data_IF_685011191781
#
_entry.id   IF_685011191781
#
_cell.length_a   1.000
_cell.length_b   1.000
_cell.length_c   1.000
_cell.angle_alpha   90.00
_cell.angle_beta   90.00
_cell.angle_gamma   90.00
#
_symmetry.space_group_name_H-M   'P 1'
#
loop_
_entity.id
_entity.type
_entity.pdbx_description
1 polymer ?
#
# COMPACT_ATOMS: atom_id res chain seq x y z
N UNK A 1 9.99 15.15 -36.11
CA UNK A 1 9.88 15.28 -34.80
C UNK A 1 9.45 13.58 -34.57
N UNK A 2 9.75 12.99 -33.65
CA UNK A 2 9.88 12.15 -32.65
C UNK A 2 8.49 11.81 -31.46
N UNK A 3 7.84 10.78 -31.47
CA UNK A 3 6.46 10.63 -30.35
C UNK A 3 6.55 11.36 -29.43
N UNK A 4 8.03 11.58 -28.76
CA UNK A 4 8.36 12.16 -27.00
C UNK A 4 8.10 13.20 -27.32
N UNK A 5 9.09 13.98 -28.15
CA UNK A 5 9.29 15.16 -28.64
C UNK A 5 7.30 15.98 -28.99
N UNK A 6 7.03 15.25 -29.53
CA UNK A 6 5.53 15.86 -30.19
C UNK A 6 4.68 15.92 -28.42
N UNK A 7 4.84 14.75 -28.00
CA UNK A 7 4.05 14.58 -26.43
C UNK A 7 4.47 15.54 -25.59
N UNK A 8 5.27 16.11 -25.32
CA UNK A 8 5.75 17.03 -25.07
C UNK A 8 5.26 18.63 -25.33
N UNK A 9 5.44 18.71 -26.70
CA UNK A 9 4.70 19.87 -26.61
C UNK A 9 3.15 20.19 -27.08
N UNK A 10 2.79 18.81 -27.02
CA UNK A 10 1.13 18.47 -27.50
C UNK A 10 -0.08 19.87 -26.60
N UNK A 11 0.41 19.92 -25.43
CA UNK A 11 -0.45 21.06 -24.85
C UNK A 11 -0.34 22.33 -24.93
N UNK A 12 1.07 22.70 -25.39
CA UNK A 12 1.24 24.23 -25.75
C UNK A 12 0.13 24.34 -27.15
N UNK A 13 0.86 23.06 -28.36
CA UNK A 13 0.08 23.02 -29.52
C UNK A 13 -1.82 23.09 -29.44
N UNK A 14 -1.96 22.58 -28.43
CA UNK A 14 -3.48 22.68 -28.36
C UNK A 14 -4.04 24.05 -27.97
N UNK A 15 -3.48 24.62 -27.08
CA UNK A 15 -3.23 26.10 -26.22
C UNK A 15 -2.87 26.89 -27.49
N UNK A 16 -2.66 26.92 -28.78
CA UNK A 16 -1.93 27.88 -29.08
C UNK A 16 -0.76 28.98 -28.92
N UNK A 17 0.12 28.18 -27.93
CA UNK A 17 1.25 28.58 -27.39
C UNK A 17 2.82 28.66 -27.74
N UNK A 18 2.74 27.67 -29.21
CA UNK A 18 3.84 27.22 -29.99
C UNK A 18 4.21 28.21 -30.87
N UNK A 19 5.49 28.38 -31.41
CA UNK A 19 5.99 29.19 -32.60
C UNK A 19 5.32 28.81 -33.75
N UNK A 20 5.66 29.37 -34.58
CA UNK A 20 4.57 28.92 -36.13
C UNK A 20 5.51 27.59 -36.65
N UNK A 21 6.60 27.97 -36.46
CA UNK A 21 7.61 26.76 -36.87
C UNK A 21 7.60 25.61 -35.84
N UNK A 22 7.14 25.20 -34.69
CA UNK A 22 6.84 24.48 -34.00
C UNK A 22 5.45 23.97 -34.07
N UNK A 23 4.70 24.77 -33.96
CA UNK A 23 3.45 24.26 -34.63
C UNK A 23 3.61 23.29 -35.99
N UNK A 24 3.61 23.73 -36.63
CA UNK A 24 3.99 23.17 -38.57
C UNK A 24 5.18 21.62 -37.94
N UNK A 25 5.89 21.57 -37.29
CA UNK A 25 6.36 20.40 -37.12
C UNK A 25 5.84 19.53 -35.84
N UNK A 26 5.04 20.00 -35.34
CA UNK A 26 4.20 19.17 -34.37
C UNK A 26 2.98 18.92 -35.46
N UNK A 27 2.07 19.57 -36.35
CA UNK A 27 1.35 18.88 -36.81
C UNK A 27 1.75 17.84 -37.91
N UNK A 28 2.62 17.97 -38.83
CA UNK A 28 3.74 17.31 -39.55
C UNK A 28 3.24 15.89 -38.79
N UNK A 29 4.04 15.95 -37.53
CA UNK A 29 4.08 14.25 -37.05
C UNK A 29 2.45 13.88 -36.80
N UNK A 30 1.75 14.88 -35.96
CA UNK A 30 0.32 14.14 -36.08
C UNK A 30 -0.32 13.82 -37.35
N UNK A 31 0.02 14.14 -38.37
CA UNK A 31 -0.41 13.41 -39.67
C UNK A 31 -0.06 11.75 -40.00
N UNK A 32 0.56 11.48 -39.29
CA UNK A 32 1.79 10.46 -39.63
C UNK A 32 1.56 9.53 -38.66
N UNK A 33 1.14 9.75 -36.97
CA UNK A 33 1.04 9.43 -35.76
C UNK A 33 -0.25 8.63 -35.75
N UNK A 34 -0.95 7.95 -35.28
CA UNK A 34 -2.51 7.41 -35.07
C UNK A 34 -2.19 7.61 -33.36
N UNK A 35 -1.45 6.91 -32.40
CA UNK A 35 -1.51 7.70 -31.21
C UNK A 35 -0.99 9.13 -30.03
N UNK A 36 -0.51 9.81 -31.32
CA UNK A 36 -0.09 11.36 -30.67
C UNK A 36 -1.42 11.79 -31.69
N UNK A 37 -2.15 11.50 -32.06
CA UNK A 37 -3.91 12.11 -32.68
C UNK A 37 -4.69 11.75 -31.54
N UNK A 38 -4.38 10.27 -30.43
CA UNK A 38 -5.33 10.15 -30.10
C UNK A 38 -5.56 11.34 -28.85
N UNK A 39 -3.65 11.29 -28.07
CA UNK A 39 -3.31 12.06 -27.36
C UNK A 39 -4.17 13.08 -27.27
N UNK A 40 -4.12 14.26 -28.74
CA UNK A 40 -4.17 15.09 -28.83
C UNK A 40 -5.60 15.62 -29.15
N UNK A 41 -6.51 14.55 -29.63
CA UNK A 41 -7.72 14.96 -29.24
C UNK A 41 -8.24 14.77 -28.01
N UNK A 42 -7.53 13.87 -26.65
CA UNK A 42 -8.00 13.80 -25.70
C UNK A 42 -7.72 14.91 -24.52
N UNK A 43 -6.44 15.42 -25.19
CA UNK A 43 -6.17 17.08 -24.02
C UNK A 43 -7.12 17.75 -24.41
N UNK A 44 -7.58 18.14 -25.76
CA UNK A 44 -8.67 18.85 -26.45
C UNK A 44 -10.30 18.95 -26.07
N UNK A 45 -10.09 17.27 -25.47
CA UNK A 45 -11.74 17.21 -25.16
C UNK A 45 -11.66 17.73 -23.84
N UNK A 46 -10.52 17.52 -23.01
CA UNK A 46 -10.11 17.85 -21.88
C UNK A 46 -10.38 19.35 -21.46
N UNK A 47 -9.65 20.35 -22.11
CA UNK A 47 -9.43 21.79 -22.56
C UNK A 47 -10.79 22.49 -23.17
N UNK A 48 -11.96 21.12 -23.81
CA UNK A 48 -13.25 21.93 -23.98
C UNK A 48 -13.97 21.46 -22.08
N UNK A 49 -14.12 21.00 -21.80
CA UNK A 49 -14.41 20.19 -20.54
C UNK A 49 -14.38 21.20 -19.07
N UNK A 50 -12.92 22.17 -19.59
CA UNK A 50 -12.49 22.89 -18.42
C UNK A 50 -13.12 24.12 -18.80
N UNK A 51 -12.91 24.66 -19.97
CA UNK A 51 -13.78 26.15 -20.17
C UNK A 51 -15.09 26.03 -20.11
N UNK A 52 -15.93 24.80 -19.97
CA UNK A 52 -17.40 24.67 -19.58
C UNK A 52 -17.42 24.80 -18.06
N UNK A 53 -16.19 24.52 -17.30
CA UNK A 53 -16.41 24.70 -16.13
C UNK A 53 -16.31 25.92 -15.72
N UNK A 54 -17.41 26.62 -14.90
CA UNK A 54 -17.32 27.93 -14.03
C UNK A 54 -16.37 27.87 -13.27
N UNK A 55 -15.13 28.23 -12.95
CA UNK A 55 -14.63 28.55 -12.28
C UNK A 55 -15.19 29.72 -10.77
N UNK A 56 -15.18 29.02 -9.71
CA UNK A 56 -15.95 29.58 -8.76
C UNK A 56 -14.51 30.75 -8.76
N UNK A 57 -15.32 32.35 -8.58
CA UNK A 57 -14.42 33.15 -8.03
C UNK A 57 -13.91 33.10 -7.05
N UNK A 58 -12.38 33.08 -6.80
CA UNK A 58 -11.76 32.82 -5.11
C UNK A 58 -12.41 34.15 -4.06
N UNK A 59 -12.68 33.73 -2.58
CA UNK A 59 -13.14 35.09 -1.99
C UNK A 59 -12.00 36.32 -2.07
N UNK A 60 -12.46 37.28 -2.02
CA UNK A 60 -11.48 38.70 -1.98
C UNK A 60 -10.71 38.50 -0.68
N UNK A 61 -11.21 37.54 0.19
CA UNK A 61 -10.45 37.55 1.74
C UNK A 61 -9.26 36.38 1.45
N UNK A 62 -9.22 35.54 0.00
CA UNK A 62 -8.51 34.52 0.01
C UNK A 62 -7.10 35.51 -0.79
N UNK A 63 -7.60 36.20 -1.51
CA UNK A 63 -7.24 37.36 -2.38
C UNK A 63 -6.14 37.90 -1.72
N UNK A 64 -6.47 38.95 -0.79
CA UNK A 64 -5.92 39.61 0.33
C UNK A 64 -4.89 38.67 1.12
N UNK A 65 -4.95 37.73 1.55
CA UNK A 65 -3.83 36.59 2.30
C UNK A 65 -2.80 36.29 1.17
N UNK A 66 -3.46 36.00 -0.17
CA UNK A 66 -1.89 35.39 -0.68
C UNK A 66 -1.34 37.06 -1.00
N UNK A 67 -1.93 38.11 -1.32
CA UNK A 67 -1.20 39.23 -1.74
C UNK A 67 -0.40 39.79 -0.81
N UNK A 68 -0.55 39.37 0.72
CA UNK A 68 0.13 40.03 1.90
C UNK A 68 1.13 38.50 2.03
N UNK A 69 0.63 37.48 1.61
CA UNK A 69 2.04 36.32 1.65
C UNK A 69 3.11 37.22 0.82
N UNK A 70 2.55 37.31 -0.43
CA UNK A 70 3.80 37.55 -1.60
C UNK A 70 4.68 39.14 -0.88
N UNK A 71 3.99 40.03 -0.98
CA UNK A 71 4.11 41.63 -0.06
C UNK A 71 5.34 40.99 1.29
N UNK A 72 4.73 39.90 1.79
CA UNK A 72 5.82 39.68 2.95
C UNK A 72 7.52 39.04 2.28
N UNK A 73 7.26 38.19 1.05
CA UNK A 73 8.47 37.51 0.66
C UNK A 73 9.43 38.34 -0.11
N UNK A 74 8.79 39.37 -0.61
CA UNK A 74 9.28 40.58 -1.52
C UNK A 74 9.82 41.71 -0.67
N UNK A 75 9.41 41.74 0.55
CA UNK A 75 9.82 42.72 1.66
C UNK A 75 11.13 42.28 2.58
N UNK A 76 11.34 40.88 2.04
CA UNK A 76 12.57 40.25 2.83
C UNK A 76 12.34 40.35 4.49
N UNK A 77 11.33 39.89 5.01
CA UNK A 77 10.69 39.89 6.00
C UNK A 77 11.13 38.41 6.13
N UNK A 78 11.91 37.74 6.39
CA UNK A 78 12.36 36.60 6.98
C UNK A 78 12.13 35.98 8.62
N UNK A 79 11.33 35.04 8.62
CA UNK A 79 10.86 34.76 9.93
C UNK A 79 12.01 34.32 11.02
N UNK A 80 12.69 35.78 11.81
CA UNK A 80 13.46 35.75 12.56
C UNK A 80 12.84 35.93 13.80
N UNK A 81 13.47 34.33 14.36
CA UNK A 81 12.97 34.00 15.97
C UNK A 81 13.76 34.95 17.09
N UNK A 82 12.95 35.79 18.08
CA UNK A 82 13.60 36.41 18.76
C UNK A 82 14.97 35.55 19.93
N UNK A 83 16.04 36.28 19.45
CA UNK A 83 16.89 35.31 20.40
C UNK A 83 16.87 36.58 21.63
N UNK A 84 16.92 35.67 22.93
CA UNK A 84 17.08 36.17 24.39
C UNK A 84 18.62 35.89 24.28
N UNK A 85 18.72 37.46 25.18
CA UNK A 85 20.88 37.52 25.67
C UNK A 85 20.97 36.43 26.71
N UNK A 86 22.41 36.34 26.34
CA UNK A 86 23.05 35.24 27.37
C UNK A 86 23.99 35.55 28.83
N UNK A 87 22.96 36.43 29.74
CA UNK A 87 23.92 36.97 30.72
C UNK A 87 23.43 35.88 32.03
N UNK A 88 22.17 35.17 31.89
CA UNK A 88 21.63 34.75 33.23
C UNK A 88 21.83 32.78 32.86
N UNK A 89 22.97 32.53 32.72
CA UNK A 89 22.96 30.93 32.72
C UNK A 89 23.84 30.00 33.71
N UNK A 90 24.66 31.21 34.68
CA UNK A 90 25.46 30.68 35.69
C UNK A 90 24.97 29.87 37.29
N UNK A 91 23.89 30.51 37.65
CA UNK A 91 23.32 30.00 38.83
C UNK A 91 22.05 28.80 38.60
N UNK A 92 21.95 28.83 37.38
CA UNK A 92 20.52 27.50 37.11
C UNK A 92 20.83 26.70 37.04
N UNK A 93 21.96 25.96 37.27
CA UNK A 93 22.74 24.45 36.26
C UNK A 93 22.37 23.24 37.53
N UNK A 94 21.97 23.38 38.67
CA UNK A 94 21.62 22.80 39.76
C UNK A 94 20.68 22.72 39.52
N UNK A 95 19.43 23.08 39.63
CA UNK A 95 17.82 23.48 39.40
C UNK A 95 17.66 23.29 37.76
N UNK A 96 18.17 23.34 36.98
CA UNK A 96 18.42 23.19 35.08
C UNK A 96 17.85 21.78 35.37
N UNK A 97 19.30 20.95 35.50
CA UNK A 97 18.84 19.42 35.43
C UNK A 97 17.99 18.56 36.19
N UNK A 98 17.67 19.17 37.46
CA UNK A 98 16.27 18.50 38.22
C UNK A 98 15.35 18.51 37.23
N UNK A 99 15.00 20.21 37.11
CA UNK A 99 13.87 20.48 36.08
C UNK A 99 13.91 19.90 34.69
N UNK A 100 14.81 19.41 34.48
CA UNK A 100 15.24 18.77 32.78
C UNK A 100 15.15 17.50 33.11
N UNK A 101 15.20 16.30 33.96
CA UNK A 101 15.04 15.39 34.45
C UNK A 101 13.67 14.85 34.87
N UNK A 102 13.19 16.24 35.65
CA UNK A 102 11.56 16.14 35.91
C UNK A 102 10.44 16.36 34.72
N UNK A 103 11.33 17.76 34.13
CA UNK A 103 10.17 17.56 32.42
C UNK A 103 10.65 16.57 31.39
N UNK A 104 11.98 15.83 31.77
CA UNK A 104 11.85 14.34 30.84
C UNK A 104 11.00 13.43 31.42
N UNK A 105 10.80 13.05 32.26
CA UNK A 105 10.05 12.46 32.76
C UNK A 105 8.60 12.55 32.90
N UNK A 106 8.48 13.84 32.90
CA UNK A 106 6.81 14.05 32.91
C UNK A 106 6.66 14.37 31.50
N UNK A 107 7.51 14.47 30.23
CA UNK A 107 7.19 14.62 28.53
C UNK A 107 7.06 12.98 28.60
N UNK A 108 7.83 11.73 28.86
CA UNK A 108 7.61 10.46 28.76
C UNK A 108 6.65 9.96 29.38
N UNK A 109 5.94 10.37 30.06
CA UNK A 109 4.59 10.52 30.78
C UNK A 109 3.83 10.78 30.28
N UNK A 110 3.63 12.08 29.54
CA UNK A 110 2.57 12.84 28.84
C UNK A 110 2.56 12.55 27.66
N UNK A 111 3.71 11.96 26.95
CA UNK A 111 3.63 11.64 25.51
C UNK A 111 2.97 9.82 25.17
N UNK A 112 2.31 9.64 26.38
CA UNK A 112 1.82 8.38 26.65
C UNK A 112 0.11 9.15 26.05
N UNK A 113 0.22 8.98 24.66
CA UNK A 113 -1.52 9.76 23.72
C UNK A 113 -2.84 10.13 25.13
N UNK A 114 -2.88 10.87 24.95
CA UNK A 114 -3.98 11.12 25.63
C UNK A 114 -5.48 10.40 25.08
N UNK A 115 -6.25 9.76 25.59
CA UNK A 115 -7.14 8.47 25.19
C UNK A 115 -8.37 9.46 24.12
N UNK A 116 -8.26 10.85 24.39
CA UNK A 116 -8.95 11.74 22.92
C UNK A 116 -8.49 11.89 21.92
N UNK A 117 -7.67 11.49 21.13
CA UNK A 117 -6.97 11.40 20.42
C UNK A 117 -7.97 11.40 18.98
N UNK A 118 -8.51 12.29 18.18
CA UNK A 118 -9.83 11.30 17.63
C UNK A 118 -8.86 10.29 16.47
N UNK A 119 -9.76 9.39 15.77
CA UNK A 119 -9.52 8.41 14.97
C UNK A 119 -9.22 9.71 13.55
N UNK A 120 -8.01 8.92 12.97
CA UNK A 120 -7.44 9.33 12.14
C UNK A 120 -7.91 8.61 10.58
N UNK A 121 -7.52 7.18 11.03
CA UNK A 121 -8.09 5.99 9.97
C UNK A 121 -9.14 5.05 10.32
N UNK A 122 -9.54 4.36 9.47
CA UNK A 122 -9.85 3.11 9.74
C UNK A 122 -9.67 2.12 8.97
N UNK A 123 -9.37 0.87 9.95
CA UNK A 123 -8.73 -0.28 9.01
C UNK A 123 -9.91 -0.80 8.33
N UNK A 124 -9.62 -1.09 7.07
CA UNK A 124 -10.55 -1.42 6.22
C UNK A 124 -10.58 -3.03 6.47
N UNK A 125 -9.45 -3.24 5.90
CA UNK A 125 -9.48 -5.38 6.21
C UNK A 125 -8.04 -6.00 6.59
N UNK A 126 -8.15 -6.47 6.90
CA UNK A 126 -6.37 -7.31 7.24
C UNK A 126 -6.93 -9.05 6.56
N UNK A 127 -5.27 -9.41 6.06
CA UNK A 127 -5.28 -10.51 5.88
C UNK A 127 -5.17 -12.01 6.65
N UNK A 128 -5.28 -12.85 6.68
CA UNK A 128 -5.04 -14.15 7.46
C UNK A 128 -3.63 -13.67 8.62
N UNK A 129 -3.97 -14.01 9.69
CA UNK A 129 -2.87 -14.41 10.47
C UNK A 129 -2.04 -13.30 10.97
N UNK A 130 -2.74 -11.41 10.58
CA UNK A 130 -2.24 -10.38 10.85
C UNK A 130 -2.94 -10.06 12.35
N UNK A 131 -1.58 -9.70 12.98
CA UNK A 131 -1.46 -9.29 14.93
C UNK A 131 -1.06 -7.70 14.30
N UNK A 132 -2.35 -6.99 14.24
CA UNK A 132 -2.03 -5.67 13.82
C UNK A 132 -1.86 -5.50 15.77
N UNK A 133 -0.81 -5.03 16.34
CA UNK A 133 -0.76 -4.42 18.21
C UNK A 133 -0.68 -3.25 17.89
N UNK A 134 -2.00 -2.40 18.31
CA UNK A 134 -1.79 -0.97 18.90
C UNK A 134 -1.40 -1.45 20.26
N UNK A 135 -0.27 -0.02 20.45
CA UNK A 135 0.70 0.08 20.96
C UNK A 135 0.15 1.23 21.96
N UNK A 136 -0.31 0.95 23.07
CA UNK A 136 -0.89 1.94 23.84
C UNK A 136 0.18 1.69 25.67
N UNK A 137 1.36 2.07 25.32
CA UNK A 137 2.47 2.25 26.41
C UNK A 137 3.06 0.94 25.80
N UNK A 138 3.28 -0.36 26.90
CA UNK A 138 3.53 -1.57 26.70
C UNK A 138 2.98 -2.45 25.92
N UNK A 139 1.66 -2.52 26.28
CA UNK A 139 0.59 -3.52 25.65
C UNK A 139 0.45 -3.81 24.12
N UNK A 140 0.21 -5.26 24.07
CA UNK A 140 0.15 -5.07 22.49
C UNK A 140 -0.88 -6.03 22.40
N UNK A 141 -2.08 -4.72 21.64
CA UNK A 141 -3.75 -4.94 21.46
C UNK A 141 -3.92 -5.77 20.43
N UNK A 142 -4.69 -7.08 19.43
CA UNK A 142 -4.61 -7.20 18.22
C UNK A 142 -5.79 -6.21 17.87
N UNK A 143 -5.38 -5.78 16.63
CA UNK A 143 -6.93 -5.52 16.25
C UNK A 143 -7.53 -6.01 15.25
N UNK A 144 -9.02 -5.64 15.16
CA UNK A 144 -10.16 -6.24 14.11
C UNK A 144 -10.37 -5.53 13.06
N UNK A 145 -10.96 -5.72 11.75
CA UNK A 145 -11.49 -5.53 10.80
C UNK A 145 -12.79 -4.16 11.21
N UNK A 146 -12.58 -3.16 10.19
CA UNK A 146 -13.32 -2.14 11.02
C UNK A 146 -12.74 -1.52 12.77
N UNK A 147 -11.65 -1.67 12.84
CA UNK A 147 -11.03 -0.78 13.84
C UNK A 147 -10.97 0.95 13.44
N UNK A 148 -10.48 1.58 14.16
CA UNK A 148 -10.30 2.77 14.12
C UNK A 148 -8.84 3.05 14.26
N UNK A 149 -8.03 3.81 13.52
CA UNK A 149 -6.44 3.92 13.71
C UNK A 149 -6.74 5.49 14.04
N UNK A 150 -6.38 5.89 15.48
CA UNK A 150 -6.11 6.63 16.00
C UNK A 150 -4.32 7.72 15.82
N UNK A 151 -4.38 8.63 15.84
CA UNK A 151 -2.94 9.54 15.83
C UNK A 151 -2.07 8.94 16.91
N UNK A 152 -0.51 8.86 16.84
CA UNK A 152 0.57 8.15 17.43
C UNK A 152 0.10 6.51 17.15
N UNK A 153 -0.36 6.20 17.14
CA UNK A 153 -0.70 4.14 17.13
C UNK A 153 0.17 3.61 15.87
N UNK A 154 0.95 2.79 16.48
CA UNK A 154 2.10 2.04 15.95
C UNK A 154 1.33 0.85 15.30
N UNK A 155 1.15 0.47 14.36
CA UNK A 155 0.97 -0.83 13.16
C UNK A 155 2.02 -1.34 13.11
N UNK A 156 2.01 -2.99 13.70
CA UNK A 156 3.35 -3.63 13.20
C UNK A 156 2.49 -4.90 12.33
N UNK A 157 3.07 -5.75 11.79
CA UNK A 157 2.42 -6.47 10.55
C UNK A 157 3.52 -7.78 10.85
N UNK A 158 2.73 -8.94 10.88
CA UNK A 158 2.93 -10.11 11.06
C UNK A 158 4.17 -10.52 9.61
N UNK A 159 5.16 -11.49 9.45
CA UNK A 159 5.52 -11.66 8.05
C UNK A 159 4.74 -12.10 7.39
N UNK A 160 4.49 -11.83 6.00
CA UNK A 160 3.16 -12.51 5.26
C UNK A 160 1.83 -12.00 5.29
N UNK A 161 1.68 -11.31 6.28
CA UNK A 161 0.47 -10.68 7.05
C UNK A 161 0.44 -9.42 5.63
N UNK A 162 -0.91 -8.98 5.10
CA UNK A 162 -1.13 -7.82 4.84
C UNK A 162 -2.20 -6.67 5.09
N UNK A 163 -2.31 -5.39 5.57
CA UNK A 163 -3.36 -4.97 5.83
C UNK A 163 -3.88 -3.85 5.00
N UNK A 164 -5.30 -3.43 5.24
CA UNK A 164 -5.53 -2.30 4.37
C UNK A 164 -6.22 -0.98 4.93
N UNK A 165 -6.02 0.14 4.79
CA UNK A 165 -6.94 0.84 5.71
C UNK A 165 -6.87 2.14 4.89
N UNK A 166 -7.96 2.86 5.16
CA UNK A 166 -8.42 4.27 4.88
C UNK A 166 -8.37 5.43 5.88
N UNK A 167 -7.58 6.62 5.12
CA UNK A 167 -8.01 8.10 6.07
C UNK A 167 -8.87 8.70 5.16
N UNK A 168 -10.03 9.23 6.01
CA UNK A 168 -10.68 10.08 4.82
C UNK A 168 -10.60 11.12 4.47
N UNK A 169 -11.00 11.35 3.64
CA UNK A 169 -10.64 12.50 2.54
C UNK A 169 -8.65 12.54 2.04
N UNK A 170 -8.46 11.65 2.05
CA UNK A 170 -6.58 11.48 1.94
C UNK A 170 -6.55 9.97 0.81
N UNK A 171 -7.19 9.09 1.12
CA UNK A 171 -6.71 7.87 0.73
C UNK A 171 -6.66 6.58 1.07
N UNK A 172 -6.27 5.97 0.35
CA UNK A 172 -6.16 4.54 0.80
C UNK A 172 -4.91 3.87 0.96
N UNK A 173 -4.52 2.92 1.48
CA UNK A 173 -3.27 2.38 2.00
C UNK A 173 -2.80 0.48 2.33
N UNK A 174 -2.31 -0.03 1.43
CA UNK A 174 -1.87 -0.84 1.84
C UNK A 174 -0.55 -1.12 2.43
N UNK A 175 -0.43 -1.77 3.49
CA UNK A 175 0.94 -2.70 4.23
C UNK A 175 1.16 -3.95 4.04
N UNK A 176 2.55 -3.95 3.59
CA UNK A 176 2.72 -5.55 3.57
C UNK A 176 2.97 -5.91 5.17
N UNK A 177 3.41 -7.38 5.16
CA UNK A 177 3.88 -7.93 6.28
C UNK A 177 5.11 -7.93 6.59
N UNK A 178 5.25 -8.00 7.66
CA UNK A 178 6.40 -7.18 8.16
C UNK A 178 7.24 -5.94 8.52
N UNK A 179 6.20 -4.82 7.69
CA UNK A 179 6.23 -3.92 7.92
C UNK A 179 5.60 -3.19 9.48
N UNK A 180 6.22 -2.16 9.82
CA UNK A 180 6.17 -1.28 11.07
C UNK A 180 6.09 -0.16 10.65
N UNK A 181 4.87 0.73 11.01
CA UNK A 181 4.18 2.69 10.64
C UNK A 181 3.65 2.54 11.86
N UNK A 182 3.26 3.99 11.83
CA UNK A 182 2.69 4.78 12.77
C UNK A 182 1.99 5.57 12.37
N UNK A 183 0.55 6.11 12.62
CA UNK A 183 -0.19 7.12 11.96
C UNK A 183 0.57 8.74 12.70
N UNK A 184 1.38 9.32 12.10
CA UNK A 184 2.02 10.58 12.75
C UNK A 184 0.63 12.15 12.62
N UNK A 185 -0.30 11.57 12.40
CA UNK A 185 -1.20 12.66 12.01
C UNK A 185 -2.67 12.22 10.87
N UNK A 186 -3.43 13.13 10.63
CA UNK A 186 -4.12 12.98 9.70
C UNK A 186 -4.14 13.09 7.91
N UNK A 187 -2.27 13.50 8.11
CA UNK A 187 -2.06 13.39 6.65
C UNK A 187 -0.98 13.22 6.81
N UNK A 188 -0.28 12.28 7.33
CA UNK A 188 0.92 11.66 7.68
C UNK A 188 1.12 10.70 8.26
N UNK A 189 1.71 9.59 7.69
CA UNK A 189 2.23 8.05 8.05
C UNK A 189 3.94 8.12 8.45
N UNK A 190 4.50 7.80 9.34
CA UNK A 190 5.95 7.17 9.22
C UNK A 190 5.88 5.85 8.83
N UNK A 191 6.70 5.71 8.15
CA UNK A 191 6.87 4.37 7.69
C UNK A 191 8.32 3.80 8.24
N UNK A 192 8.37 2.76 9.36
CA UNK A 192 9.92 2.79 10.42
C UNK A 192 10.48 1.64 9.62
N UNK A 193 9.94 0.54 8.89
CA UNK A 193 10.51 -0.52 8.10
C UNK A 193 9.47 -1.47 6.85
N UNK A 194 9.61 -1.40 6.09
CA UNK A 194 8.91 -2.45 5.63
C UNK A 194 8.38 -2.02 4.15
N UNK A 195 6.69 -2.20 3.77
CA UNK A 195 6.27 -1.82 2.50
C UNK A 195 4.83 -1.30 2.86
N UNK A 196 4.81 0.29 1.98
CA UNK A 196 3.94 0.53 2.30
C UNK A 196 3.28 1.16 0.49
N UNK A 197 2.20 0.82 0.04
CA UNK A 197 1.49 1.35 -0.86
C UNK A 197 0.45 2.46 -0.99
N UNK A 198 0.44 3.33 -1.07
CA UNK A 198 -0.35 4.31 -1.07
C UNK A 198 -1.27 5.43 -2.60
N UNK A 199 -2.40 5.22 -2.46
CA UNK A 199 -3.52 5.60 -3.48
C UNK A 199 -4.16 6.89 -2.89
N UNK A 200 -3.44 7.99 -3.00
CA UNK A 200 -3.74 9.23 -2.37
C UNK A 200 -4.72 9.83 -3.52
N UNK A 201 -5.99 10.09 -2.93
CA UNK A 201 -6.96 11.44 -3.82
C UNK A 201 -6.51 12.44 -4.23
N UNK A 202 -6.75 13.01 -5.17
CA UNK A 202 -6.76 14.32 -5.78
C UNK A 202 -7.17 15.25 -5.14
N UNK A 203 -6.61 16.49 -5.19
CA UNK A 203 -7.31 17.92 -4.56
C UNK A 203 -7.46 18.55 -2.90
N UNK A 204 -6.38 17.52 -2.01
CA UNK A 204 -6.64 17.79 -0.93
C UNK A 204 -5.53 18.17 -0.49
N UNK A 205 -5.19 18.64 0.89
CA UNK A 205 -3.94 19.63 0.65
C UNK A 205 -2.19 18.91 1.17
N UNK A 206 -2.25 18.01 0.15
CA UNK A 206 -0.58 16.86 0.40
C UNK A 206 -1.18 15.98 1.22
N UNK A 207 -0.11 15.41 1.39
CA UNK A 207 0.14 13.76 1.74
C UNK A 207 1.56 13.82 2.43
N UNK A 208 2.10 13.48 4.17
CA UNK A 208 3.37 13.23 3.77
C UNK A 208 3.40 11.22 4.24
N UNK A 209 4.37 10.81 3.50
CA UNK A 209 4.85 9.80 4.19
C UNK A 209 6.43 9.66 4.51
N UNK A 210 6.44 9.25 5.92
CA UNK A 210 8.01 9.56 6.66
C UNK A 210 8.60 8.14 6.40
N UNK A 211 9.54 8.31 5.86
CA UNK A 211 10.71 6.51 5.93
C UNK A 211 11.85 7.14 6.56
N UNK A 212 12.72 6.14 7.35
CA UNK A 212 14.11 6.54 8.04
C UNK A 212 14.97 7.74 6.99
N UNK A 213 14.86 7.13 5.89
CA UNK A 213 15.95 7.71 4.99
C UNK A 213 15.64 9.19 4.16
N UNK A 214 13.69 8.92 4.00
CA UNK A 214 13.45 10.38 3.09
C UNK A 214 11.97 10.78 3.69
N UNK A 215 11.41 11.66 3.14
CA UNK A 215 10.17 12.26 3.32
C UNK A 215 9.48 12.07 1.80
N UNK A 216 8.14 11.57 1.65
CA UNK A 216 7.50 11.20 -0.01
C UNK A 216 6.15 12.36 -0.03
N UNK A 217 5.95 13.62 0.08
CA UNK A 217 4.96 14.87 0.28
C UNK A 217 4.35 14.77 -1.30
N UNK A 218 3.14 14.66 -1.26
CA UNK A 218 2.52 14.10 -2.69
C UNK A 218 1.08 14.77 -2.63
N UNK A 219 0.59 14.64 -3.65
CA UNK A 219 -0.69 15.49 -4.61
C UNK A 219 -1.52 14.66 -5.28
N UNK A 220 -2.85 13.43 -4.58
CA UNK A 220 -3.18 12.96 -5.93
C UNK A 220 -2.13 11.85 -6.86
N UNK A 221 -1.91 10.95 -5.94
CA UNK A 221 -0.67 9.91 -6.44
C UNK A 221 -0.48 8.48 -6.20
N UNK A 222 -0.48 7.67 -6.72
CA UNK A 222 -0.32 6.18 -7.01
C UNK A 222 0.87 6.00 -6.46
N UNK A 223 1.27 5.09 -5.35
CA UNK A 223 3.29 4.89 -4.89
C UNK A 223 3.27 4.17 -4.18
N UNK A 224 4.52 3.59 -4.33
CA UNK A 224 5.10 2.65 -3.53
C UNK A 224 6.48 2.94 -2.96
N UNK A 225 6.51 2.81 -1.31
CA UNK A 225 7.38 3.19 -0.55
C UNK A 225 7.80 1.94 0.14
N UNK A 226 9.37 1.78 -0.13
CA UNK A 226 9.98 0.55 0.62
C UNK A 226 11.10 1.06 1.32
N UNK A 227 10.82 0.54 2.73
CA UNK A 227 11.85 1.37 4.06
C UNK A 227 13.08 -0.14 4.41
N UNK A 228 13.95 0.05 4.98
CA UNK A 228 14.52 -0.83 5.48
C UNK A 228 15.65 0.16 6.18
N UNK A 229 16.77 -0.46 6.86
CA UNK A 229 17.74 0.08 7.96
C UNK A 229 18.41 1.38 7.50
N UNK A 230 18.44 0.91 6.13
CA UNK A 230 19.80 1.82 5.19
C UNK A 230 19.60 2.31 4.01
N UNK A 231 17.89 1.83 3.13
CA UNK A 231 17.38 2.49 2.48
C UNK A 231 16.22 2.81 2.17
N UNK A 232 15.51 3.73 1.60
CA UNK A 232 13.86 4.30 1.64
C UNK A 232 14.08 4.05 -0.24
N UNK A 233 13.41 3.03 -0.78
CA UNK A 233 13.22 3.20 -2.03
C UNK A 233 11.45 3.92 -2.48
N UNK A 234 11.07 4.39 -3.48
CA UNK A 234 10.14 4.82 -3.78
C UNK A 234 10.11 4.49 -5.39
N UNK A 235 8.54 4.08 -5.65
CA UNK A 235 8.17 3.81 -6.53
C UNK A 235 6.99 4.80 -7.36
N UNK A 236 6.49 5.47 -8.65
CA UNK A 236 5.32 6.26 -8.68
C UNK A 236 4.91 5.79 -10.17
N UNK A 237 3.27 5.12 -9.85
CA UNK A 237 2.87 4.66 -11.05
C UNK A 237 2.25 5.77 -11.39
N UNK A 238 1.21 6.80 -10.54
CA UNK A 238 0.44 8.11 -11.22
C UNK A 238 0.97 9.26 -10.53
N UNK A 239 0.87 10.08 -11.11
CA UNK A 239 0.72 11.86 -10.46
C UNK A 239 2.76 11.86 -10.32
N UNK A 240 2.85 12.84 -9.29
CA UNK A 240 4.19 12.78 -9.01
C UNK A 240 4.32 12.97 -7.36
N UNK A 241 5.41 12.92 -6.69
CA UNK A 241 6.79 12.68 -5.37
C UNK A 241 7.46 13.52 -5.49
N UNK A 242 6.84 14.74 -4.46
CA UNK A 242 8.75 15.26 -4.37
C UNK A 242 8.85 14.19 -2.96
N UNK A 243 10.22 13.97 -3.43
CA UNK A 243 10.96 12.66 -2.32
C UNK A 243 11.86 14.05 -2.11
N UNK A 244 12.18 13.70 -0.66
CA UNK A 244 13.12 14.48 0.07
C UNK A 244 14.02 13.84 1.29
N UNK A 245 14.98 14.77 1.34
CA UNK A 245 15.76 14.82 3.19
C UNK A 245 16.61 15.84 3.05
N UNK A 246 17.33 15.70 4.11
CA UNK A 246 18.08 16.75 4.69
C UNK A 246 19.09 17.23 4.05
N UNK A 247 19.27 16.43 2.71
CA UNK A 247 21.01 16.59 1.92
C UNK A 247 20.43 16.95 0.29
N UNK A 248 18.79 17.09 0.11
CA UNK A 248 18.20 17.34 -1.24
C UNK A 248 17.13 16.77 -1.53
N UNK A 249 16.66 17.06 -2.85
CA UNK A 249 15.11 16.78 -3.22
C UNK A 249 14.94 16.33 -4.50
N UNK A 250 14.50 15.16 -5.14
CA UNK A 250 14.03 15.26 -6.05
C UNK A 250 12.26 15.17 -6.72
N UNK A 251 11.97 15.52 -7.98
CA UNK A 251 10.59 15.20 -8.02
C UNK A 251 10.54 13.67 -8.98
N UNK A 252 9.53 12.59 -8.23
CA UNK A 252 9.88 11.59 -8.85
C UNK A 252 8.07 11.17 -9.74
N UNK A 253 8.02 11.26 -11.16
CA UNK A 253 7.17 11.01 -11.60
C UNK A 253 6.77 9.80 -11.57
N UNK A 254 5.51 9.40 -12.54
CA UNK A 254 4.97 8.26 -13.00
C UNK A 254 5.53 7.56 -14.02
N UNK A 255 6.09 6.21 -13.94
CA UNK A 255 7.02 5.51 -14.69
C UNK A 255 8.38 5.46 -14.28
N UNK A 256 8.88 6.47 -13.08
CA UNK A 256 10.38 6.23 -12.53
C UNK A 256 9.92 5.85 -10.98
N UNK A 257 11.41 5.59 -10.61
CA UNK A 257 11.59 5.36 -8.93
C UNK A 257 12.94 6.18 -8.87
N UNK A 258 13.23 6.58 -7.30
CA UNK A 258 14.13 6.96 -6.65
C UNK A 258 14.45 6.36 -5.13
N UNK A 259 15.68 6.24 -5.18
CA UNK A 259 16.02 5.73 -3.71
C UNK A 259 17.10 6.57 -3.03
N UNK A 260 16.81 6.34 -1.38
CA UNK A 260 17.22 7.44 -0.57
C UNK A 260 18.12 6.78 0.11
N UNK A 261 19.01 7.21 0.96
CA UNK A 261 20.25 6.11 1.80
C UNK A 261 20.79 7.72 2.79
N UNK A 262 21.31 6.93 3.79
CA UNK A 262 21.49 7.90 4.91
C UNK A 262 22.63 8.54 4.52
N UNK A 263 22.48 10.38 5.02
CA UNK A 263 23.78 11.17 4.22
C UNK A 263 23.30 11.19 2.98
N UNK A 264 22.97 10.98 2.59
CA UNK A 264 23.30 11.47 0.81
C UNK A 264 21.93 11.70 0.21
N UNK A 265 21.75 12.71 -0.66
CA UNK A 265 20.62 13.45 -1.19
C UNK A 265 19.87 11.95 -2.15
N UNK A 266 18.52 11.83 -1.93
CA UNK A 266 18.06 11.11 -2.81
C UNK A 266 18.27 11.35 -4.61
N UNK A 267 18.51 9.72 -4.61
CA UNK A 267 19.12 9.24 -6.78
C UNK A 267 18.29 10.52 -7.31
N UNK A 268 18.97 10.30 -8.29
CA UNK A 268 18.30 10.90 -9.52
C UNK A 268 16.99 10.12 -10.40
N UNK A 269 15.91 10.46 -10.37
CA UNK A 269 14.86 9.26 -11.02
C UNK A 269 15.43 8.39 -12.06
N UNK A 270 14.80 7.12 -11.80
CA UNK A 270 15.45 5.97 -12.71
C UNK A 270 13.68 5.70 -13.32
N UNK A 271 13.78 5.35 -14.65
CA UNK A 271 12.60 4.97 -15.49
C UNK A 271 12.39 3.49 -14.89
N UNK A 272 11.29 3.08 -14.53
CA UNK A 272 10.69 1.52 -14.52
C UNK A 272 10.77 0.58 -15.20
N UNK A 273 11.42 -0.44 -15.29
CA UNK A 273 11.21 -1.43 -16.08
C UNK A 273 9.85 -1.77 -16.47
N UNK A 274 9.24 -1.88 -17.80
CA UNK A 274 7.84 -2.02 -17.90
C UNK A 274 7.50 -3.37 -17.09
N UNK A 275 8.18 -4.16 -16.33
CA UNK A 275 7.81 -5.98 -16.41
C UNK A 275 7.69 -5.27 -14.11
N UNK A 276 8.55 -4.48 -13.93
CA UNK A 276 8.61 -4.43 -12.42
C UNK A 276 7.83 -3.70 -11.93
N UNK A 277 6.97 -3.51 -12.15
CA UNK A 277 6.06 -2.27 -11.48
C UNK A 277 4.50 -3.22 -11.88
N UNK A 278 4.44 -4.32 -10.55
CA UNK A 278 3.29 -4.94 -10.46
C UNK A 278 2.43 -4.33 -9.85
N UNK A 279 1.90 -3.20 -10.13
CA UNK A 279 0.93 -2.29 -9.54
C UNK A 279 -0.53 -3.09 -9.60
N UNK A 280 -1.06 -4.35 -9.58
CA UNK A 280 -2.26 -4.39 -9.73
C UNK A 280 -2.47 -5.58 -8.24
N UNK A 281 -1.38 -5.30 -7.42
CA UNK A 281 -1.39 -5.45 -6.07
C UNK A 281 -2.36 -4.71 -5.02
N UNK A 282 -2.43 -3.34 -5.70
CA UNK A 282 -3.33 -2.18 -5.26
C UNK A 282 -4.65 -2.44 -5.89
N UNK A 283 -5.03 -2.94 -7.18
CA UNK A 283 -6.60 -2.85 -7.26
C UNK A 283 -7.30 -4.55 -7.16
N UNK A 284 -6.29 -5.62 -6.47
CA UNK A 284 -6.78 -6.89 -6.55
C UNK A 284 -7.17 -6.79 -4.59
N UNK A 285 -8.35 -6.14 -4.00
CA UNK A 285 -9.07 -6.16 -2.81
C UNK A 285 -10.35 -6.11 -2.99
N UNK A 286 -10.82 -6.90 -3.91
CA UNK A 286 -11.93 -7.52 -3.66
C UNK A 286 -11.53 -8.36 -2.17
N UNK A 287 -12.64 -8.50 -1.45
CA UNK A 287 -12.52 -9.67 -0.05
C UNK A 287 -12.11 -10.90 -1.07
N UNK A 288 -10.81 -11.27 -0.34
CA UNK A 288 -10.07 -12.65 -1.06
C UNK A 288 -10.98 -13.50 -0.68
N UNK A 289 -10.84 -14.60 -1.37
CA UNK A 289 -12.03 -15.83 -1.20
C UNK A 289 -11.46 -16.16 0.48
N UNK A 290 -12.74 -16.80 0.84
CA UNK A 290 -12.28 -17.45 2.27
C UNK A 290 -12.27 -18.56 2.35
N UNK A 291 -11.08 -19.70 2.60
CA UNK A 291 -10.55 -20.82 2.69
C UNK A 291 -11.55 -21.78 3.87
N UNK A 292 -12.06 -22.57 3.60
CA UNK A 292 -12.52 -23.15 4.56
C UNK A 292 -11.84 -24.87 4.07
N UNK A 293 -11.19 -25.83 4.80
CA UNK A 293 -10.70 -26.68 4.77
C UNK A 293 -11.32 -28.16 5.29
N UNK A 294 -11.65 -29.29 4.36
CA UNK A 294 -12.20 -30.06 4.79
C UNK A 294 -11.63 -31.42 4.88
N UNK A 295 -11.54 -32.14 5.28
CA UNK A 295 -10.35 -33.49 5.28
C UNK A 295 -10.99 -34.74 6.01
N UNK A 296 -11.48 -35.85 5.34
CA UNK A 296 -11.44 -36.99 5.76
C UNK A 296 -11.21 -37.30 6.82
N UNK A 297 -11.77 -38.56 7.45
CA UNK A 297 -11.16 -38.99 8.53
C UNK A 297 -10.25 -40.47 7.65
N UNK A 298 -9.25 -40.97 8.25
CA UNK A 298 -8.71 -42.06 7.13
C UNK A 298 -8.18 -42.82 8.08
N UNK A 299 -7.18 -44.13 7.97
CA UNK A 299 -6.07 -44.80 8.27
C UNK A 299 -4.89 -44.33 8.18
N UNK A 300 -3.60 -44.98 8.50
CA UNK A 300 -2.23 -44.34 8.87
C UNK A 300 -1.97 -45.18 7.46
N UNK A 301 -1.00 -44.24 6.68
CA UNK A 301 -0.63 -44.56 5.33
C UNK A 301 -1.34 -44.72 4.23
N UNK A 302 -2.65 -44.53 4.63
CA UNK A 302 -3.59 -44.65 2.82
C UNK A 302 -3.82 -43.14 2.70
N UNK A 303 -4.08 -42.87 1.61
CA UNK A 303 -4.21 -41.57 0.92
C UNK A 303 -5.63 -41.08 1.62
N UNK A 304 -5.79 -39.89 1.83
CA UNK A 304 -6.92 -39.11 2.34
C UNK A 304 -7.64 -37.81 2.04
N UNK A 305 -8.75 -38.42 1.34
CA UNK A 305 -9.03 -37.26 0.36
C UNK A 305 -9.38 -35.52 1.27
N UNK A 306 -8.83 -34.86 0.76
CA UNK A 306 -9.55 -33.44 1.33
C UNK A 306 -9.98 -32.19 0.44
N UNK A 307 -10.68 -31.60 1.06
CA UNK A 307 -11.68 -30.93 0.31
C UNK A 307 -11.40 -28.84 0.73
N UNK A 308 -10.58 -28.23 -0.15
CA UNK A 308 -10.53 -26.98 -0.04
C UNK A 308 -11.56 -25.95 -0.77
N UNK A 309 -12.41 -25.28 -0.02
CA UNK A 309 -13.62 -24.40 -0.64
C UNK A 309 -13.32 -22.74 -0.67
N UNK A 310 -13.41 -22.54 -1.43
CA UNK A 310 -12.90 -20.64 -1.81
C UNK A 310 -14.58 -20.03 -1.77
N UNK A 311 -14.63 -19.29 -0.70
CA UNK A 311 -15.72 -18.14 -1.09
C UNK A 311 -15.72 -17.18 -0.49
N UNK A 312 -16.47 -16.15 -1.67
CA UNK A 312 -16.57 -14.38 -1.06
C UNK A 312 -17.74 -13.88 -1.45
N UNK A 313 -17.61 -13.04 -0.15
CA UNK A 313 -18.64 -11.86 -0.15
C UNK A 313 -19.05 -10.68 -0.89
N UNK A 314 -18.21 -10.54 -2.00
CA UNK A 314 -17.99 -10.34 -3.13
C UNK A 314 -17.64 -11.09 -4.50
N UNK A 315 -18.45 -11.02 -5.66
CA UNK A 315 -17.50 -11.21 -6.95
C UNK A 315 -15.70 -10.99 -7.02
N UNK A 316 -15.70 -12.17 -7.00
CA UNK A 316 -13.95 -12.15 -7.17
C UNK A 316 -13.86 -13.45 -8.41
N UNK A 317 -12.90 -13.18 -9.06
CA UNK A 317 -12.50 -14.02 -9.97
C UNK A 317 -11.19 -14.73 -9.33
N UNK A 318 -10.96 -15.84 -9.24
CA UNK A 318 -9.67 -16.36 -8.84
C UNK A 318 -9.19 -17.40 -9.81
N UNK A 319 -7.88 -17.77 -10.01
CA UNK A 319 -7.61 -19.16 -10.83
C UNK A 319 -7.56 -20.25 -10.01
N UNK A 320 -8.37 -21.12 -10.76
CA UNK A 320 -8.65 -22.57 -10.51
C UNK A 320 -7.46 -23.33 -10.61
N UNK A 321 -6.81 -24.00 -9.73
CA UNK A 321 -6.19 -25.01 -9.78
C UNK A 321 -4.49 -24.59 -9.27
N UNK A 322 -3.63 -25.17 -9.24
CA UNK A 322 -2.14 -25.07 -9.07
C UNK A 322 -1.96 -24.09 -10.44
N UNK A 323 -0.99 -23.29 -10.96
CA UNK A 323 -0.28 -22.82 -12.10
C UNK A 323 1.18 -22.32 -11.71
N UNK A 324 1.86 -21.69 -12.31
CA UNK A 324 3.18 -20.40 -11.97
C UNK A 324 2.47 -19.87 -11.16
N UNK A 325 1.46 -19.27 -11.16
CA UNK A 325 1.07 -17.83 -10.31
C UNK A 325 0.41 -18.18 -9.15
N UNK A 326 -0.58 -19.54 -9.14
CA UNK A 326 -1.69 -20.03 -7.96
C UNK A 326 -0.60 -21.23 -7.36
N UNK A 327 -0.35 -21.15 -6.28
CA UNK A 327 -0.34 -22.42 -5.40
C UNK A 327 -0.73 -22.66 -3.88
N UNK A 328 -1.31 -23.78 -4.02
CA UNK A 328 -1.56 -24.17 -2.58
C UNK A 328 -0.51 -25.01 -1.08
N UNK A 329 -0.30 -24.57 -0.22
CA UNK A 329 0.47 -25.35 0.68
C UNK A 329 -0.63 -25.77 1.81
N UNK A 330 -0.27 -26.55 1.93
CA UNK A 330 -0.97 -27.26 3.36
C UNK A 330 0.25 -27.42 4.68
N UNK A 331 -0.17 -27.12 5.71
CA UNK A 331 0.82 -27.36 6.58
C UNK A 331 0.26 -28.21 7.52
N UNK A 332 0.92 -29.56 7.87
CA UNK A 332 0.68 -30.62 8.21
C UNK A 332 1.27 -30.55 10.12
N UNK A 333 0.32 -30.97 11.03
CA UNK A 333 0.98 -30.81 11.93
C UNK A 333 0.72 -32.22 12.94
N UNK A 334 2.24 -32.79 13.30
CA UNK A 334 1.64 -34.46 13.63
C UNK A 334 1.21 -34.47 15.13
N UNK A 335 0.68 -35.83 15.59
CA UNK A 335 0.44 -35.69 16.97
C UNK A 335 1.88 -35.52 17.76
N UNK A 336 2.80 -35.73 17.11
CA UNK A 336 3.96 -35.41 18.06
C UNK A 336 4.69 -33.59 18.05
N UNK A 337 3.86 -33.21 17.37
CA UNK A 337 4.08 -31.36 16.96
C UNK A 337 4.78 -31.34 16.42
N UNK A 338 5.34 -32.24 15.21
CA UNK A 338 6.32 -31.53 13.97
C UNK A 338 5.17 -31.35 12.68
N UNK A 339 5.88 -30.16 12.61
CA UNK A 339 5.08 -29.79 11.59
C UNK A 339 6.12 -29.93 10.16
N UNK A 340 4.88 -29.87 9.24
CA UNK A 340 5.50 -30.29 7.50
C UNK A 340 4.51 -29.55 6.99
N UNK A 341 5.95 -28.69 6.11
CA UNK A 341 4.60 -27.65 4.76
C UNK A 341 4.34 -28.69 3.40
N UNK A 342 3.64 -29.21 2.73
CA UNK A 342 3.21 -29.33 1.60
C UNK A 342 2.78 -28.85 0.38
N UNK A 343 3.85 -28.35 -0.16
CA UNK A 343 2.87 -27.77 -1.42
C UNK A 343 2.59 -28.94 -2.76
N UNK A 344 1.11 -28.61 -2.78
CA UNK A 344 0.27 -29.33 -4.11
C UNK A 344 0.98 -28.60 -5.45
N UNK A 345 1.38 -29.62 -5.96
CA UNK A 345 1.67 -29.61 -7.76
C UNK A 345 0.34 -29.46 -8.30
N UNK A 346 0.97 -28.91 -9.89
CA UNK A 346 0.16 -28.73 -10.60
C UNK A 346 -0.56 -30.33 -11.13
N UNK A 347 -2.09 -30.28 -11.61
CA UNK A 347 -2.38 -31.68 -11.55
C UNK A 347 -2.58 -32.58 -10.45
N UNK A 348 -2.06 -32.19 -9.33
CA UNK A 348 -3.12 -32.91 -7.88
C UNK A 348 -4.04 -32.56 -7.70
N UNK A 349 -4.82 -31.64 -7.76
CA UNK A 349 -6.33 -31.07 -7.42
C UNK A 349 -6.74 -31.02 -8.59
N UNK A 350 -8.43 -31.43 -8.62
CA UNK A 350 -9.51 -31.24 -9.63
C UNK A 350 -10.56 -30.21 -8.63
N UNK A 351 -10.53 -29.43 -9.65
CA UNK A 351 -11.23 -28.45 -9.49
C UNK A 351 -12.62 -28.51 -9.70
N UNK A 352 -13.37 -27.59 -9.26
CA UNK A 352 -15.02 -27.86 -9.74
C UNK A 352 -15.82 -26.12 -9.40
N UNK A 353 -16.29 -25.50 -10.08
CA UNK A 353 -17.06 -24.57 -9.85
C UNK A 353 -18.81 -24.77 -9.52
N UNK A 354 -19.42 -24.56 -8.94
CA UNK A 354 -20.76 -25.35 -8.98
C UNK A 354 -20.64 -26.57 -9.82
N UNK A 355 -20.50 -27.47 -9.14
CA UNK A 355 -20.20 -29.01 -9.35
C UNK A 355 -19.31 -29.32 -11.12
N UNK A 356 -19.34 -28.17 -11.86
CA UNK A 356 -18.62 -28.21 -12.99
C UNK A 356 -16.83 -28.29 -13.29
N UNK A 357 -16.49 -29.24 -13.72
CA UNK A 357 -15.01 -29.05 -14.22
C UNK A 357 -14.53 -28.11 -14.65
N UNK A 358 -13.71 -26.78 -13.80
CA UNK A 358 -13.21 -25.72 -14.60
C UNK A 358 -11.50 -25.92 -14.28
N UNK A 359 -11.03 -25.33 -15.52
CA UNK A 359 -9.48 -25.40 -15.56
C UNK A 359 -10.07 -23.81 -16.34
N UNK A 360 -8.84 -22.95 -15.75
CA UNK A 360 -8.60 -21.82 -15.46
C UNK A 360 -9.32 -20.84 -14.48
N UNK A 361 -9.57 -19.61 -15.34
CA UNK A 361 -10.33 -18.40 -14.20
C UNK A 361 -12.04 -18.88 -13.55
N UNK A 362 -12.15 -19.20 -12.36
CA UNK A 362 -13.20 -19.35 -11.77
C UNK A 362 -13.97 -17.78 -10.58
N UNK A 363 -14.68 -17.71 -11.28
CA UNK A 363 -15.89 -16.26 -10.65
C UNK A 363 -16.43 -16.95 -9.25
N UNK A 364 -16.42 -16.47 -8.14
CA UNK A 364 -16.62 -16.98 -6.71
C UNK A 364 -17.41 -15.84 -6.29
N UNK A 365 -18.65 -15.86 -5.33
CA UNK A 365 -19.56 -15.20 -4.74
C UNK A 365 -20.34 -15.84 -3.45
N UNK A 366 -21.33 -15.35 -2.99
CA UNK A 366 -22.05 -15.95 -2.35
C UNK A 366 -22.95 -16.53 -2.09
N UNK A 367 -23.24 -17.15 -3.98
CA UNK A 367 -23.95 -18.08 -4.36
C UNK A 367 -23.07 -19.18 -5.17
N UNK A 368 -21.74 -18.95 -5.53
CA UNK A 368 -20.99 -19.67 -6.10
C UNK A 368 -19.52 -19.62 -5.38
N UNK A 369 -19.05 -20.95 -5.56
CA UNK A 369 -17.83 -21.89 -4.31
C UNK A 369 -17.11 -22.42 -5.18
N UNK A 370 -15.90 -22.10 -5.42
CA UNK A 370 -14.74 -22.88 -6.30
C UNK A 370 -14.35 -23.84 -5.04
N UNK A 371 -14.41 -25.32 -5.41
CA UNK A 371 -14.25 -26.52 -4.60
C UNK A 371 -13.30 -27.30 -5.30
N UNK A 372 -11.66 -27.38 -4.48
CA UNK A 372 -10.55 -27.91 -5.28
C UNK A 372 -10.53 -29.47 -4.50
N UNK A 373 -10.92 -30.35 -5.00
CA UNK A 373 -10.72 -31.67 -4.30
C UNK A 373 -8.84 -32.65 -4.62
N UNK A 374 -8.22 -33.06 -3.31
CA UNK A 374 -7.06 -34.08 -3.59
C UNK A 374 -7.02 -34.65 -2.86
N UNK A 375 -6.20 -35.61 -2.86
CA UNK A 375 -5.43 -36.74 -2.10
C UNK A 375 -4.10 -36.33 -1.13
N UNK A 376 -4.30 -36.08 0.09
CA UNK A 376 -3.20 -36.29 0.87
C UNK A 376 -2.37 -37.07 1.11
N UNK A 377 -1.44 -37.21 0.94
CA UNK A 377 -0.31 -38.62 1.49
C UNK A 377 0.79 -38.56 2.65
N UNK A 378 1.25 -39.43 3.52
CA UNK A 378 2.08 -39.41 4.46
C UNK A 378 1.54 -39.11 5.56
N UNK A 379 0.29 -39.42 6.20
CA UNK A 379 0.23 -39.46 7.12
C UNK A 379 0.15 -40.93 7.70
N UNK A 380 1.40 -41.01 8.46
CA UNK A 380 1.97 -42.76 8.54
C UNK A 380 1.80 -42.63 9.86
N UNK A 381 1.77 -41.87 10.90
CA UNK A 381 1.39 -41.87 12.33
C UNK A 381 -0.34 -41.69 13.14
N UNK A 382 -0.31 -42.83 13.59
CA UNK A 382 -2.30 -42.75 14.19
C UNK A 382 -1.66 -41.27 15.26
N UNK A 383 -3.01 -40.91 15.55
CA UNK A 383 -3.37 -40.02 16.08
C UNK A 383 -4.43 -38.80 15.60
N UNK A 384 -4.18 -37.47 16.12
CA UNK A 384 -4.68 -36.51 16.00
C UNK A 384 -3.75 -35.45 15.13
N UNK A 385 -4.03 -35.56 13.99
CA UNK A 385 -3.39 -34.54 12.97
C UNK A 385 -3.97 -32.87 12.64
N UNK A 386 -3.37 -32.16 12.35
CA UNK A 386 -3.98 -30.73 12.49
C UNK A 386 -3.48 -30.11 11.28
N UNK A 387 -4.29 -29.70 10.14
CA UNK A 387 -4.00 -29.36 8.91
C UNK A 387 -4.83 -28.15 8.60
N UNK A 388 -4.04 -27.24 8.18
CA UNK A 388 -4.10 -25.69 7.40
C UNK A 388 -4.12 -25.79 6.03
N UNK A 389 -4.50 -25.03 5.49
CA UNK A 389 -4.33 -24.52 3.92
C UNK A 389 -4.32 -23.11 3.68
N UNK A 390 -3.12 -22.88 3.06
CA UNK A 390 -2.69 -21.92 2.29
C UNK A 390 -3.17 -21.83 0.88
N UNK A 391 -4.01 -21.11 0.14
CA UNK A 391 -4.12 -20.67 -1.22
C UNK A 391 -3.65 -19.05 -1.52
N UNK A 392 -2.48 -19.11 -2.03
CA UNK A 392 -1.83 -18.34 -2.48
C UNK A 392 -2.02 -17.92 -4.35
N UNK A 393 -2.50 -16.96 -4.96
CA UNK A 393 -2.76 -16.44 -6.19
C UNK A 393 -1.51 -15.28 -6.59
N UNK A 394 -0.71 -14.96 -7.22
CA UNK A 394 -0.50 -14.08 -8.15
C UNK A 394 -1.08 -13.34 -8.94
N UNK A 395 -2.46 -13.37 -9.39
CA UNK A 395 -3.66 -13.05 -10.18
C UNK A 395 -3.05 -12.81 -11.84
N UNK A 396 -3.85 -12.42 -12.32
CA UNK A 396 -3.82 -11.96 -14.14
C UNK A 396 -4.61 -10.37 -13.37
N UNK A 397 -4.64 -9.18 -14.49
CA UNK A 397 -5.07 -8.31 -14.77
C UNK A 397 -7.00 -8.29 -14.31
N UNK A 398 -7.68 -9.63 -14.65
CA UNK A 398 -8.75 -9.99 -13.67
C UNK A 398 -9.06 -10.62 -12.97
N UNK A 399 -8.01 -10.85 -12.32
CA UNK A 399 -8.21 -11.87 -11.12
C UNK A 399 -7.66 -11.68 -9.85
N UNK A 400 -7.96 -11.76 -8.59
CA UNK A 400 -7.90 -11.52 -7.56
C UNK A 400 -5.94 -12.38 -7.48
N UNK A 401 -5.34 -11.53 -6.58
CA UNK A 401 -3.88 -11.45 -6.28
C UNK A 401 -4.00 -11.54 -5.24
N UNK A 402 -3.55 -12.68 -4.32
CA UNK A 402 -3.06 -12.47 -3.01
C UNK A 402 -3.21 -13.82 -1.85
N UNK A 403 -3.24 -13.92 -0.68
CA UNK A 403 -3.38 -15.16 0.34
C UNK A 403 -4.71 -14.87 0.77
N UNK A 404 -4.97 -16.33 0.99
CA UNK A 404 -5.78 -17.05 2.11
C UNK A 404 -5.44 -18.21 2.64
N UNK A 405 -5.96 -18.38 4.33
CA UNK A 405 -5.80 -19.39 5.08
C UNK A 405 -7.39 -19.81 5.66
N UNK A 406 -7.05 -20.86 5.55
CA UNK A 406 -8.39 -21.91 6.16
C UNK A 406 -8.23 -22.01 7.75
N UNK A 407 -8.97 -21.99 8.98
CA UNK A 407 -8.71 -22.59 10.67
C UNK A 407 -8.12 -24.00 10.14
N UNK A 408 -7.73 -24.31 10.98
CA UNK A 408 -6.92 -25.44 11.38
C UNK A 408 -8.23 -26.44 11.54
N UNK A 409 -8.07 -27.35 10.81
CA UNK A 409 -9.34 -28.83 10.84
C UNK A 409 -7.87 -29.61 11.43
N UNK A 410 -8.65 -30.92 12.61
CA UNK A 410 -8.20 -31.84 13.18
C UNK A 410 -8.61 -32.76 12.02
N UNK A 411 -8.20 -33.91 12.13
CA UNK A 411 -7.79 -35.47 11.00
C UNK A 411 -7.78 -36.07 12.24
N UNK A 412 -8.36 -37.47 12.91
CA UNK A 412 -8.03 -38.45 13.35
C UNK A 412 -7.59 -39.74 12.41
N UNK A 413 -6.66 -39.87 12.38
CA UNK A 413 -5.88 -41.18 12.00
C UNK A 413 -5.50 -42.52 12.54
N UNK A 414 -6.48 -43.36 11.98
CA UNK A 414 -6.42 -44.52 12.79
C UNK A 414 -5.40 -45.75 12.24
N UNK A 415 -5.23 -46.77 12.86
CA UNK A 415 -4.53 -47.80 12.35
C UNK A 415 -5.12 -48.51 11.09
#
# INVERSE_FOLDING_TARGET
>A
MTCDATRLQLTDYVKTELTRSEADDVAAHLNTCENCRSNEAEIRKNFGLLRLATAPKPSDALWARINASVDRIEAGEGLEAPVRSAAWVWRGMAIAATLLIALSAVMLINHQGSPDSPAVARLDRMGPGVIIYRITGTERQTMKPGATLAQGETLVMDPGAAAIFTIDGVGRFRVAGGSTLRIAGPRAIQLEKGELVADITPGGKGFEIAAPQARATVQGTLFRVCATDDRTALTVARGSVKFHNGSGSVNVMAGFQSAAVAGKSPAAPLELAADAADWDLFRSVAPGPRVELTVEATSAGKPVPFQITLKSDAPTVVEAGVTERTYIILTLESPSGVRRLVRLAAGELTATCDGQLLHGLASIDQEKRLVLKGELRGLDAEGTWRVSALFASGGREDSWAGYAESQMAAIEVKR
#
